data_IF_421034986445
#
_entry.id   IF_421034986445
#
_cell.length_a   1.000
_cell.length_b   1.000
_cell.length_c   1.000
_cell.angle_alpha   90.00
_cell.angle_beta   90.00
_cell.angle_gamma   90.00
#
_symmetry.space_group_name_H-M   'P 1'
#
loop_
_entity.id
_entity.type
_entity.pdbx_description
1 polymer ?
#
# COMPACT_ATOMS: atom_id res chain seq x y z
N UNK A 1 -9.41 23.89 -14.44
CA UNK A 1 -8.66 24.03 -13.36
C UNK A 1 -9.48 23.42 -12.66
N UNK A 2 -8.85 22.48 -11.60
CA UNK A 2 -9.77 22.16 -10.47
C UNK A 2 -8.89 22.10 -9.20
N UNK A 3 -8.69 22.77 -8.25
CA UNK A 3 -7.83 22.75 -7.29
C UNK A 3 -8.21 21.58 -6.43
N UNK A 4 -9.30 20.56 -6.36
CA UNK A 4 -9.28 19.63 -5.73
C UNK A 4 -8.76 18.69 -6.07
N UNK A 5 -8.49 18.39 -7.55
CA UNK A 5 -7.87 17.50 -8.05
C UNK A 5 -6.15 17.60 -7.95
N UNK A 6 -5.72 18.64 -7.71
CA UNK A 6 -4.39 18.99 -7.25
C UNK A 6 -3.97 18.47 -5.82
N UNK A 7 -5.00 18.99 -5.13
CA UNK A 7 -5.17 18.40 -3.51
C UNK A 7 -5.07 17.02 -3.31
N UNK A 8 -6.01 15.93 -3.95
CA UNK A 8 -5.85 14.57 -4.35
C UNK A 8 -4.39 14.20 -4.31
N UNK A 9 -3.41 15.04 -5.79
CA UNK A 9 -2.53 14.30 -6.15
C UNK A 9 -1.72 14.40 -5.01
N UNK A 10 -1.48 15.61 -4.76
CA UNK A 10 -0.35 16.07 -3.34
C UNK A 10 -0.93 15.22 -2.07
N UNK A 11 -2.03 14.64 -1.93
CA UNK A 11 -2.07 13.92 -0.73
C UNK A 11 -1.48 12.46 -1.28
N UNK A 12 -1.76 11.74 -2.26
CA UNK A 12 -1.41 10.49 -3.21
C UNK A 12 0.16 10.40 -2.39
N UNK A 13 0.52 11.46 -3.12
CA UNK A 13 2.09 11.81 -2.82
C UNK A 13 2.94 11.42 -1.46
N UNK A 14 1.79 12.36 -0.75
CA UNK A 14 2.47 12.34 0.82
C UNK A 14 2.19 10.94 1.41
N UNK A 15 0.98 10.50 1.35
CA UNK A 15 0.61 9.30 1.38
C UNK A 15 1.65 7.84 1.49
N UNK A 16 2.09 7.74 -0.11
CA UNK A 16 3.01 6.77 -0.50
C UNK A 16 4.38 7.27 -0.04
N UNK A 17 4.94 8.65 0.31
CA UNK A 17 6.02 8.38 1.06
C UNK A 17 5.72 8.16 2.35
N UNK A 18 5.11 7.95 3.61
CA UNK A 18 4.84 7.87 4.31
C UNK A 18 4.66 6.25 4.75
N UNK A 19 4.04 5.82 3.76
CA UNK A 19 4.07 4.13 3.51
C UNK A 19 5.65 3.67 3.35
N UNK A 20 6.03 3.67 1.92
CA UNK A 20 7.40 3.68 2.03
C UNK A 20 8.30 4.18 2.53
N UNK A 21 8.52 4.93 3.84
CA UNK A 21 9.40 5.56 5.11
C UNK A 21 9.26 4.16 5.83
N UNK A 22 7.88 3.66 5.92
CA UNK A 22 7.31 2.43 7.11
C UNK A 22 8.08 1.27 6.39
N UNK A 23 8.06 0.79 5.34
CA UNK A 23 8.45 -0.29 4.96
C UNK A 23 10.06 -0.68 4.78
N UNK A 24 10.57 0.61 4.66
CA UNK A 24 12.22 1.26 4.66
C UNK A 24 12.57 0.36 6.44
N UNK A 25 12.01 0.72 7.03
CA UNK A 25 12.03 0.23 8.51
C UNK A 25 11.95 -1.28 8.70
N UNK A 26 10.91 -1.99 7.68
CA UNK A 26 10.52 -2.95 8.14
C UNK A 26 11.77 -4.15 7.17
N UNK A 27 11.91 -3.72 5.71
CA UNK A 27 12.99 -4.62 5.48
C UNK A 27 14.12 -4.62 6.70
N UNK A 28 14.46 -4.08 7.69
CA UNK A 28 15.63 -4.63 8.60
C UNK A 28 15.09 -5.52 9.46
N UNK A 29 13.94 -6.50 9.45
CA UNK A 29 13.60 -7.25 9.98
C UNK A 29 13.43 -8.67 9.38
N UNK A 30 14.67 -9.39 9.96
CA UNK A 30 14.79 -11.09 9.30
C UNK A 30 13.59 -11.47 8.61
N UNK A 31 13.17 -11.51 7.72
CA UNK A 31 12.11 -12.83 7.01
C UNK A 31 12.75 -14.37 7.45
N UNK A 32 11.96 -15.08 7.55
CA UNK A 32 12.46 -16.71 7.96
C UNK A 32 12.74 -17.40 6.53
N UNK A 33 12.10 -17.16 5.14
CA UNK A 33 11.84 -17.87 4.17
C UNK A 33 12.39 -17.23 3.40
N UNK A 34 12.55 -17.83 2.19
CA UNK A 34 12.70 -17.00 0.63
C UNK A 34 11.19 -16.24 0.56
N UNK A 35 10.33 -17.09 0.27
CA UNK A 35 9.11 -16.91 0.11
C UNK A 35 8.66 -15.43 0.50
N UNK A 36 9.18 -15.87 1.81
CA UNK A 36 8.14 -14.02 2.91
C UNK A 36 9.56 -13.14 2.18
N UNK A 37 10.64 -13.20 2.59
CA UNK A 37 11.72 -12.46 1.72
C UNK A 37 11.04 -11.80 0.41
N UNK A 38 11.23 -12.79 -0.37
CA UNK A 38 10.83 -12.31 -1.58
C UNK A 38 9.66 -11.29 -1.59
N UNK A 39 8.49 -12.03 -1.19
CA UNK A 39 6.92 -11.26 -0.94
C UNK A 39 7.86 -9.49 -0.31
N UNK A 40 8.01 -9.79 0.88
CA UNK A 40 8.26 -8.16 1.24
C UNK A 40 8.56 -7.32 0.41
N UNK A 41 10.29 -7.98 -0.39
CA UNK A 41 11.65 -6.94 -0.80
C UNK A 41 10.00 -6.47 -2.45
N UNK A 42 9.52 -7.36 -2.91
CA UNK A 42 8.54 -6.97 -3.87
C UNK A 42 7.43 -6.16 -3.46
N UNK A 43 6.79 -6.32 -2.14
CA UNK A 43 5.81 -5.15 -1.77
C UNK A 43 6.33 -3.90 -1.70
N UNK A 44 7.55 -3.88 -1.15
CA UNK A 44 8.54 -2.73 -1.03
C UNK A 44 9.07 -2.23 -2.63
N UNK A 45 9.36 -2.93 -3.31
CA UNK A 45 9.69 -2.33 -4.56
C UNK A 45 8.44 -1.73 -5.17
N UNK A 46 7.31 -2.20 -5.36
CA UNK A 46 6.30 -2.05 -6.01
C UNK A 46 5.69 -0.42 -5.14
N UNK A 47 5.70 -0.68 -4.03
CA UNK A 47 5.22 0.96 -3.10
C UNK A 47 6.80 2.35 -3.42
N UNK A 48 7.92 1.81 -3.70
CA UNK A 48 9.14 2.91 -4.39
C UNK A 48 8.67 3.07 -5.35
N UNK A 49 8.34 2.05 -6.30
CA UNK A 49 8.12 2.69 -7.48
C UNK A 49 6.50 3.13 -7.94
N UNK A 50 5.69 3.01 -6.95
CA UNK A 50 4.56 3.71 -7.09
C UNK A 50 4.76 5.62 -6.88
N UNK A 51 5.18 5.58 -5.82
CA UNK A 51 5.91 6.68 -4.96
C UNK A 51 6.66 7.61 -6.07
N UNK A 52 7.70 6.85 -6.96
CA UNK A 52 8.32 7.56 -8.52
C UNK A 52 7.00 7.98 -9.33
N UNK A 53 6.29 7.25 -9.65
CA UNK A 53 5.24 7.67 -10.33
C UNK A 53 4.35 8.66 -10.20
N UNK A 54 4.16 8.69 -8.56
CA UNK A 54 3.41 10.17 -7.80
C UNK A 54 4.20 10.80 -7.90
N UNK A 55 5.37 10.89 -7.96
CA UNK A 55 6.11 12.83 -7.70
C UNK A 55 6.22 13.06 -8.98
N UNK A 56 6.62 12.22 -10.17
CA UNK A 56 6.56 12.30 -11.33
C UNK A 56 5.05 12.73 -12.21
N UNK A 57 4.28 12.67 -11.64
CA UNK A 57 2.60 12.83 -11.98
C UNK A 57 2.37 14.04 -11.41
N UNK A 58 2.81 13.97 -10.15
CA UNK A 58 2.64 15.75 -9.54
C UNK A 58 3.40 16.88 -10.44
N UNK A 59 4.65 16.57 -10.56
CA UNK A 59 5.31 17.42 -11.51
C UNK A 59 4.91 17.91 -12.64
N UNK A 60 4.70 17.00 -13.49
CA UNK A 60 3.76 16.96 -14.87
C UNK A 60 3.20 18.15 -14.90
N UNK A 61 1.61 17.38 -13.85
CA UNK A 61 0.46 17.97 -13.95
C UNK A 61 0.82 19.34 -13.44
N UNK A 62 1.40 20.27 -12.03
CA UNK A 62 1.91 21.39 -11.91
C UNK A 62 2.68 22.44 -12.88
N UNK A 63 3.17 21.49 -13.51
CA UNK A 63 3.85 22.37 -14.87
C UNK A 63 2.99 22.39 -15.90
N UNK A 64 1.95 21.71 -16.44
CA UNK A 64 1.24 21.77 -17.45
C UNK A 64 -0.18 22.75 -16.82
N UNK A 65 -0.10 22.62 -15.15
CA UNK A 65 -1.52 23.32 -14.66
C UNK A 65 -1.18 24.53 -14.42
N UNK A 66 0.60 24.94 -14.60
CA UNK A 66 0.86 26.97 -13.88
C UNK A 66 1.40 27.19 -15.54
N UNK A 67 1.59 26.95 -16.26
CA UNK A 67 1.88 28.00 -17.81
C UNK A 67 3.47 28.46 -17.32
N UNK A 68 3.99 27.97 -16.37
CA UNK A 68 5.34 28.24 -15.78
C UNK A 68 5.11 29.39 -14.86
N UNK A 69 4.17 29.21 -13.61
CA UNK A 69 3.90 29.64 -12.03
C UNK A 69 3.43 28.96 -10.82
N UNK A 70 4.67 28.07 -10.58
CA UNK A 70 4.17 27.40 -9.49
C UNK A 70 3.34 27.41 -8.60
N UNK A 71 2.36 26.63 -9.05
CA UNK A 71 0.69 26.91 -8.55
C UNK A 71 1.33 26.05 -6.81
N UNK A 72 0.94 26.96 -5.63
CA UNK A 72 1.50 27.16 -4.12
C UNK A 72 0.32 25.63 -3.57
N UNK A 73 0.77 24.38 -4.17
CA UNK A 73 -0.25 23.52 -3.57
C UNK A 73 0.14 22.86 -2.19
N UNK A 74 -1.18 23.30 -1.51
CA UNK A 74 -2.08 22.56 -0.15
C UNK A 74 -1.18 22.80 0.83
N UNK A 75 -1.10 22.99 2.07
CA UNK A 75 -1.04 22.47 3.17
C UNK A 75 -1.03 20.79 3.46
N UNK A 76 -0.03 19.76 3.64
CA UNK A 76 -0.23 18.44 3.32
C UNK A 76 -1.19 18.08 4.77
N UNK A 77 -2.25 18.18 4.39
CA UNK A 77 -3.86 17.54 5.54
C UNK A 77 -3.07 16.63 5.77
N UNK A 78 -2.25 16.81 7.28
CA UNK A 78 -2.06 15.46 8.39
C UNK A 78 -2.34 14.60 8.73
N UNK A 79 -3.00 14.09 7.19
CA UNK A 79 -3.50 12.34 7.58
C UNK A 79 -2.23 10.87 7.65
N UNK A 80 -0.79 12.14 7.84
CA UNK A 80 0.13 10.55 8.42
C UNK A 80 0.90 10.48 9.74
N UNK A 81 0.12 11.16 10.56
CA UNK A 81 0.63 11.61 11.57
C UNK A 81 0.49 10.76 13.12
N UNK A 82 -0.19 9.31 12.44
CA UNK A 82 -0.57 8.90 13.79
C UNK A 82 -0.40 7.35 13.17
N UNK A 83 0.76 6.84 12.06
CA UNK A 83 0.82 6.27 11.29
C UNK A 83 2.60 5.24 12.31
N UNK A 84 3.03 6.12 12.89
CA UNK A 84 4.21 5.32 13.08
C UNK A 84 4.32 5.88 14.81
N UNK A 85 4.36 5.19 15.85
CA UNK A 85 4.97 5.08 16.78
C UNK A 85 4.44 3.81 17.53
N UNK A 86 5.87 2.59 17.04
CA UNK A 86 6.12 2.01 18.26
C UNK A 86 7.45 0.71 17.62
N UNK A 87 8.55 1.39 17.97
CA UNK A 87 9.71 -0.10 18.01
C UNK A 87 8.95 -0.96 19.09
N UNK A 88 8.42 -1.86 18.58
CA UNK A 88 8.20 -2.99 19.64
C UNK A 88 9.35 -3.82 18.29
N UNK A 89 9.70 -4.97 18.79
CA UNK A 89 9.85 -6.44 18.01
C UNK A 89 8.47 -6.92 17.67
N UNK A 90 8.26 -6.29 16.06
CA UNK A 90 6.69 -6.80 15.64
C UNK A 90 7.37 -7.96 14.64
N UNK A 91 6.32 -9.03 14.94
CA UNK A 91 6.53 -10.15 13.98
C UNK A 91 5.88 -9.99 12.57
N UNK A 92 6.26 -10.61 11.52
CA UNK A 92 6.43 -10.35 10.67
C UNK A 92 4.83 -10.28 10.05
N UNK A 93 4.06 -11.22 10.79
CA UNK A 93 2.33 -11.06 10.31
C UNK A 93 1.74 -9.66 11.12
N UNK A 94 2.43 -8.77 11.91
CA UNK A 94 1.79 -7.77 12.68
C UNK A 94 2.50 -7.03 11.45
N UNK A 95 3.88 -6.64 10.89
CA UNK A 95 3.94 -5.70 10.07
C UNK A 95 3.57 -5.85 8.98
N UNK A 96 3.10 -7.40 8.07
CA UNK A 96 2.01 -7.48 6.86
C UNK A 96 0.60 -6.92 6.79
N UNK A 97 -0.10 -6.82 8.60
CA UNK A 97 -1.30 -6.66 8.57
C UNK A 97 -1.70 -4.71 8.82
N UNK A 98 -0.02 -4.06 9.49
CA UNK A 98 0.06 -3.05 9.11
C UNK A 98 0.21 -2.35 7.90
N UNK A 99 0.96 -2.95 7.03
CA UNK A 99 0.96 -2.77 5.66
C UNK A 99 -0.16 -2.85 4.80
N UNK A 100 -1.30 -3.83 5.11
CA UNK A 100 -2.52 -4.30 4.65
C UNK A 100 -3.34 -3.08 4.59
N UNK A 101 -3.53 -2.59 6.13
CA UNK A 101 -4.60 -1.46 6.26
C UNK A 101 -3.60 0.14 5.49
N UNK A 102 -2.71 0.47 5.40
CA UNK A 102 -1.99 1.11 4.63
C UNK A 102 -2.47 1.30 3.47
N UNK A 103 -2.06 -0.09 2.87
CA UNK A 103 -2.13 -0.52 1.19
C UNK A 103 -3.52 0.03 0.62
N UNK A 104 -4.51 -0.87 2.17
CA UNK A 104 -6.16 -0.36 1.48
C UNK A 104 -6.39 1.05 1.88
N UNK A 105 -6.06 1.88 2.82
CA UNK A 105 -5.84 3.39 2.46
C UNK A 105 -5.47 4.00 1.38
N UNK A 106 -4.74 3.84 0.69
CA UNK A 106 -3.88 4.16 -0.68
C UNK A 106 -4.73 3.45 -1.61
N UNK A 107 -5.63 2.37 -1.76
CA UNK A 107 -6.18 2.10 -2.76
C UNK A 107 -7.66 2.81 -2.92
N UNK A 108 -8.00 3.46 -1.60
CA UNK A 108 -9.79 4.16 -1.31
C UNK A 108 -8.84 5.51 -1.62
N UNK A 109 -7.96 5.91 -1.66
CA UNK A 109 -7.45 7.10 -1.78
C UNK A 109 -7.16 7.77 -3.46
N UNK A 110 -6.59 6.31 -3.77
CA UNK A 110 -6.27 6.39 -5.17
C UNK A 110 -8.30 6.46 -6.06
N UNK A 111 -8.60 5.56 -5.49
CA UNK A 111 -10.84 5.66 -5.78
C UNK A 111 -11.24 7.26 -5.57
N UNK A 112 -10.82 7.65 -4.51
CA UNK A 112 -11.37 9.47 -4.77
C UNK A 112 -10.60 9.86 -5.61
N UNK A 113 -9.36 10.06 -5.90
CA UNK A 113 -8.60 10.94 -6.78
C UNK A 113 -9.49 10.16 -8.48
N UNK A 114 -9.55 9.09 -8.71
CA UNK A 114 -9.95 8.29 -9.93
C UNK A 114 -11.11 8.85 -10.09
N UNK A 115 -12.39 9.50 -8.85
CA UNK A 115 -13.36 9.66 -8.75
C UNK A 115 -13.96 11.07 -9.01
N UNK A 116 -13.10 11.70 -8.83
CA UNK A 116 -12.44 13.09 -9.07
C UNK A 116 -12.35 14.00 -10.09
N UNK A 117 -11.36 12.92 -10.80
CA UNK A 117 -11.09 13.20 -11.90
C UNK A 117 -11.67 12.80 -13.28
N UNK A 118 -12.37 11.50 -12.90
CA UNK A 118 -13.70 11.21 -13.99
C UNK A 118 -14.56 12.65 -13.84
N UNK A 119 -15.18 13.09 -12.30
CA UNK A 119 -16.25 14.46 -12.28
C UNK A 119 -15.86 15.28 -12.92
N UNK A 120 -14.52 15.80 -13.51
CA UNK A 120 -14.02 17.06 -14.06
C UNK A 120 -13.86 16.55 -15.28
N UNK A 121 -13.60 15.16 -15.98
CA UNK A 121 -13.48 15.48 -17.36
C UNK A 121 -11.34 14.99 -17.52
N UNK A 122 -11.35 15.11 -16.20
CA UNK A 122 -9.59 15.11 -16.65
C UNK A 122 -8.87 13.56 -16.73
N UNK A 123 -9.41 12.79 -18.03
CA UNK A 123 -9.16 11.37 -18.44
C UNK A 123 -7.25 10.81 -17.94
N UNK A 124 -6.32 12.49 -18.37
CA UNK A 124 -5.31 11.73 -17.88
C UNK A 124 -4.94 11.54 -16.46
N UNK A 125 -5.40 11.91 -15.09
CA UNK A 125 -5.33 12.16 -14.05
C UNK A 125 -6.38 10.89 -13.41
N UNK A 126 -7.23 10.56 -13.94
CA UNK A 126 -8.31 9.39 -13.79
C UNK A 126 -7.43 8.13 -14.36
N UNK A 127 -6.59 7.81 -15.34
CA UNK A 127 -5.97 6.81 -16.11
C UNK A 127 -4.70 6.59 -15.21
N UNK A 128 -3.86 7.56 -14.45
CA UNK A 128 -3.03 7.56 -13.25
C UNK A 128 -3.69 7.21 -12.10
N UNK A 129 -4.98 7.59 -11.35
CA UNK A 129 -5.28 6.98 -10.67
C UNK A 129 -5.67 5.70 -10.37
N UNK A 130 -6.43 5.35 -11.82
CA UNK A 130 -7.14 3.58 -11.79
C UNK A 130 -5.17 2.89 -11.80
N UNK A 131 -4.09 3.73 -12.27
CA UNK A 131 -3.02 2.69 -12.19
C UNK A 131 -2.53 2.46 -10.58
N UNK A 132 -2.72 3.59 -9.23
CA UNK A 132 -1.96 3.38 -8.53
C UNK A 132 -3.20 2.35 -7.52
N UNK A 133 -5.06 2.55 -8.07
CA UNK A 133 -5.21 2.40 -7.29
C UNK A 133 -5.19 0.04 -8.05
N UNK A 134 -5.26 0.15 -8.85
CA UNK A 134 -4.70 -1.39 -9.07
C UNK A 134 -3.36 -2.35 -8.68
N UNK A 135 -2.30 -1.16 -8.35
CA UNK A 135 -1.65 -1.80 -7.67
C UNK A 135 -1.57 -1.99 -6.65
N UNK A 136 -2.14 -0.80 -5.55
CA UNK A 136 -2.46 -1.60 -4.32
C UNK A 136 -3.45 -2.78 -3.86
N UNK A 137 -4.35 -2.62 -4.88
CA UNK A 137 -5.47 -3.76 -4.66
C UNK A 137 -4.59 -4.94 -4.99
N UNK A 138 -3.39 -5.07 -5.93
CA UNK A 138 -2.65 -5.99 -6.27
C UNK A 138 -2.52 -6.68 -4.84
N UNK A 139 -1.34 -5.34 -4.54
CA UNK A 139 -0.51 -5.64 -3.03
C UNK A 139 -1.56 -6.16 -1.71
N UNK A 140 -2.79 -5.67 -1.56
CA UNK A 140 -3.15 -6.00 -0.53
C UNK A 140 -3.68 -7.71 -0.91
N UNK A 141 -3.83 -7.83 -2.20
CA UNK A 141 -4.12 -9.60 -2.16
C UNK A 141 -3.13 -10.23 -2.09
N UNK A 142 -1.59 -9.65 -2.62
CA UNK A 142 -0.60 -10.45 -2.28
C UNK A 142 -0.66 -10.86 -0.66
N UNK A 143 -0.44 -9.49 0.18
CA UNK A 143 -0.26 -9.81 1.24
C UNK A 143 -1.41 -10.76 1.89
N UNK A 144 -2.72 -11.04 1.50
CA UNK A 144 -3.94 -12.06 2.25
C UNK A 144 -3.31 -13.79 1.70
N UNK A 145 -2.86 -13.85 0.27
CA UNK A 145 -2.06 -14.56 0.17
C UNK A 145 -1.02 -15.40 0.93
N UNK A 146 -0.16 -14.23 1.62
CA UNK A 146 1.13 -14.70 1.88
C UNK A 146 1.27 -14.97 4.10
N UNK A 147 -0.45 -14.08 4.31
CA UNK A 147 -0.65 -14.07 5.71
C UNK A 147 -0.67 -15.31 6.60
N UNK A 148 -1.16 -16.43 6.00
CA UNK A 148 -1.13 -17.47 6.68
C UNK A 148 0.09 -18.12 6.67
N UNK A 149 1.71 -18.03 5.87
CA UNK A 149 2.69 -18.56 6.26
C UNK A 149 3.64 -17.24 7.43
N UNK A 150 2.95 -16.09 7.38
CA UNK A 150 3.49 -15.59 8.09
C UNK A 150 3.50 -15.76 9.53
N UNK A 151 1.80 -15.56 9.87
CA UNK A 151 0.91 -16.10 10.92
C UNK A 151 2.10 -17.90 11.67
N UNK A 152 2.33 -18.44 10.75
CA UNK A 152 2.94 -19.91 11.41
C UNK A 152 4.08 -19.54 11.70
N UNK A 153 4.80 -18.85 11.01
CA UNK A 153 6.07 -18.28 11.07
C UNK A 153 6.69 -17.90 12.92
N UNK A 154 5.54 -16.42 12.79
CA UNK A 154 5.32 -15.95 14.39
C UNK A 154 5.24 -17.07 15.01
N UNK A 155 4.08 -18.23 15.00
CA UNK A 155 3.45 -18.94 16.11
C UNK A 155 4.86 -20.28 16.38
N UNK A 156 5.55 -20.59 15.44
CA UNK A 156 6.80 -21.16 15.52
C UNK A 156 8.29 -20.61 16.21
N UNK A 157 7.98 -19.48 16.43
CA UNK A 157 9.34 -18.58 17.09
C UNK A 157 8.69 -18.83 18.68
N UNK A 158 7.35 -19.25 18.89
CA UNK A 158 6.74 -19.46 20.39
C UNK A 158 7.14 -20.82 20.77
N UNK A 159 8.02 -20.74 21.81
CA UNK A 159 8.71 -22.40 22.12
C UNK A 159 7.38 -22.90 23.02
N UNK A 160 6.64 -22.31 23.43
CA UNK A 160 5.54 -23.05 24.27
C UNK A 160 4.14 -23.57 23.21
N UNK A 161 4.69 -23.33 22.16
CA UNK A 161 3.46 -23.48 20.96
C UNK A 161 3.64 -24.68 20.20
N UNK A 162 3.79 -25.89 20.59
CA UNK A 162 3.31 -26.89 19.18
C UNK A 162 2.87 -26.70 17.70
N UNK A 163 2.85 -26.16 17.04
CA UNK A 163 2.74 -26.16 15.79
C UNK A 163 2.62 -27.16 14.39
N UNK A 164 1.57 -27.44 14.22
CA UNK A 164 1.37 -28.60 13.11
C UNK A 164 1.42 -27.89 12.02
N UNK A 165 2.05 -28.30 11.54
CA UNK A 165 2.41 -27.45 9.61
C UNK A 165 1.02 -28.41 8.65
N UNK A 166 0.83 -29.18 8.99
CA UNK A 166 0.62 -30.20 7.82
C UNK A 166 -0.36 -29.96 7.01
N UNK A 167 -0.40 -29.10 5.87
CA UNK A 167 -1.48 -28.56 4.78
C UNK A 167 -2.12 -27.90 5.61
N UNK A 168 -2.12 -27.06 6.73
CA UNK A 168 -2.69 -25.75 7.49
C UNK A 168 -2.07 -24.40 6.39
N UNK A 169 -1.29 -23.91 5.73
CA UNK A 169 -0.93 -22.81 5.02
C UNK A 169 -2.34 -22.88 3.94
N UNK A 170 -2.05 -24.07 3.24
CA UNK A 170 -3.07 -24.45 1.97
C UNK A 170 -4.72 -24.30 2.04
N UNK A 171 -5.00 -24.82 3.14
CA UNK A 171 -6.15 -24.75 3.37
C UNK A 171 -6.73 -23.27 3.99
N UNK A 172 -5.71 -22.70 5.14
CA UNK A 172 -6.08 -21.09 5.12
C UNK A 172 -6.24 -20.15 4.21
N UNK A 173 -5.26 -20.11 3.07
CA UNK A 173 -5.44 -20.04 1.53
C UNK A 173 -6.65 -20.13 0.49
N UNK A 174 -6.82 -21.19 0.68
CA UNK A 174 -8.35 -21.51 0.04
C UNK A 174 -9.23 -20.81 0.67
N UNK A 175 -9.37 -20.72 1.94
CA UNK A 175 -10.64 -20.27 2.72
C UNK A 175 -10.61 -18.20 2.59
N UNK A 176 -9.41 -18.03 2.79
CA UNK A 176 -9.35 -16.33 2.66
C UNK A 176 -9.55 -16.14 1.01
N UNK A 177 -9.03 -17.10 -0.28
CA UNK A 177 -8.95 -16.50 -1.48
C UNK A 177 -10.94 -16.90 -1.91
N UNK A 178 -11.55 -17.63 -1.74
CA UNK A 178 -12.73 -17.81 -1.52
C UNK A 178 -13.69 -16.97 -0.44
N UNK A 179 -13.24 -16.32 0.73
CA UNK A 179 -14.12 -15.37 0.95
C UNK A 179 -13.66 -13.89 0.16
N UNK A 180 -12.72 -13.65 -0.18
CA UNK A 180 -12.50 -12.37 -0.76
C UNK A 180 -13.34 -12.58 -2.77
N UNK A 181 -12.95 -13.76 -2.98
CA UNK A 181 -13.89 -13.85 -4.72
C UNK A 181 -14.93 -13.93 -4.03
N UNK A 182 -15.71 -14.39 -3.40
CA UNK A 182 -17.25 -14.38 -3.30
C UNK A 182 -18.14 -12.89 -2.64
N UNK A 183 -17.13 -11.94 -2.44
CA UNK A 183 -17.44 -10.68 -2.04
C UNK A 183 -17.33 -9.62 -3.33
N UNK A 184 -16.83 -9.94 -3.91
CA UNK A 184 -16.19 -8.88 -5.57
C UNK A 184 -17.86 -8.68 -5.80
N UNK A 185 -18.19 -7.32 -5.75
CA UNK A 185 -19.82 -6.66 -6.48
C UNK A 185 -18.95 -6.06 -8.01
#
# INVERSE_FOLDING_TARGET
QHDQVADWIQSVVALEGHIEEAMDRQLKIDAPTSELNDTIQHLHDSVRDSKHRAEAYAEQYGSEASGGIVAKGAEILGAAAGLIDRVRKDTVAKSLRDDYTAYNFAAISYTMLHTTAMAVNDTQTAAFAEQGLRTYAGLVQKINHVMPAAVLHDLEENPDMPVDRTHITEQCRKVIDNAWKSTAQ
#
